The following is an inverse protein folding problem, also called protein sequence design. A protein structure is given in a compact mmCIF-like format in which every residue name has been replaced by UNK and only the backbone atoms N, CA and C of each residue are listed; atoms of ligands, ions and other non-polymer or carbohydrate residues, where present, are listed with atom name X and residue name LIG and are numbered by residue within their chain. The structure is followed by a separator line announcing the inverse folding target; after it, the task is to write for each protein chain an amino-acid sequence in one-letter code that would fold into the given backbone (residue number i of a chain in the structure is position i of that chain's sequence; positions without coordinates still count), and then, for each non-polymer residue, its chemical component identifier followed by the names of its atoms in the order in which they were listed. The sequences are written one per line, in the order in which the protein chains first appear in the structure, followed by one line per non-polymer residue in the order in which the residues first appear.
data_IF_011438418710
#
_entry.id   IF_011438418710
#
_cell.length_a   1.000
_cell.length_b   1.000
_cell.length_c   1.000
_cell.angle_alpha   90.00
_cell.angle_beta   90.00
_cell.angle_gamma   90.00
#
_symmetry.space_group_name_H-M   'P 1'
#
loop_
_entity.id
_entity.type
_entity.pdbx_description
1 polymer ?
#
# COMPACT_ATOMS: atom_id res chain seq x y z
N UNK A 1 14.15 10.49 -21.95
CA UNK A 1 13.54 11.39 -21.10
C UNK A 1 13.87 12.78 -20.78
N UNK A 2 13.00 13.61 -20.84
CA UNK A 2 13.64 15.35 -20.83
C UNK A 2 13.91 15.42 -18.83
N UNK A 3 15.26 16.26 -18.41
CA UNK A 3 15.54 15.98 -16.93
C UNK A 3 14.49 16.88 -16.53
N UNK A 4 13.73 17.90 -16.56
CA UNK A 4 12.82 18.28 -16.02
C UNK A 4 11.38 17.43 -15.58
N UNK A 5 11.49 16.60 -16.03
CA UNK A 5 10.43 15.32 -15.54
C UNK A 5 10.53 14.68 -14.66
N UNK A 6 12.11 14.30 -14.39
CA UNK A 6 12.35 13.56 -13.21
C UNK A 6 12.41 14.28 -12.01
N UNK A 7 13.09 16.00 -12.09
CA UNK A 7 12.84 16.95 -11.02
C UNK A 7 11.62 17.16 -10.83
N UNK A 8 10.90 17.27 -11.46
CA UNK A 8 8.85 17.39 -11.24
C UNK A 8 8.59 16.38 -10.24
N UNK A 9 9.17 14.82 -10.90
CA UNK A 9 8.44 13.75 -10.08
C UNK A 9 9.19 13.79 -8.30
N UNK A 10 10.50 13.87 -8.47
CA UNK A 10 11.02 14.67 -7.14
C UNK A 10 10.17 15.16 -6.10
N UNK A 11 10.23 16.73 -6.69
CA UNK A 11 9.30 17.56 -6.16
C UNK A 11 8.04 17.28 -5.55
N UNK A 12 7.04 16.48 -6.86
CA UNK A 12 5.86 15.88 -6.60
C UNK A 12 6.15 14.93 -4.77
N UNK A 13 7.02 13.87 -5.13
CA UNK A 13 7.25 12.86 -4.06
C UNK A 13 7.69 13.53 -3.36
N UNK A 14 8.24 14.69 -2.58
CA UNK A 14 9.03 15.71 -1.23
C UNK A 14 7.74 15.81 -0.78
N UNK A 15 6.24 16.26 -1.53
CA UNK A 15 5.26 17.55 -1.46
C UNK A 15 4.01 16.11 -0.67
N UNK A 16 4.38 15.21 -1.41
CA UNK A 16 3.54 13.76 -0.66
C UNK A 16 3.74 13.18 0.42
N UNK A 17 5.23 13.40 0.58
CA UNK A 17 5.56 12.79 1.93
C UNK A 17 5.06 14.37 2.83
N UNK A 18 5.15 15.14 3.11
CA UNK A 18 4.36 16.54 3.53
C UNK A 18 3.20 16.10 3.59
N UNK A 19 2.48 15.66 2.84
CA UNK A 19 0.42 15.63 3.31
C UNK A 19 0.53 14.92 4.68
N UNK A 20 -0.84 15.80 5.38
CA UNK A 20 -1.34 14.82 6.28
C UNK A 20 -1.29 13.25 6.29
N UNK A 21 -2.15 12.87 5.12
CA UNK A 21 -2.03 11.67 5.29
C UNK A 21 -0.84 10.85 5.44
N UNK A 22 0.05 10.84 4.47
CA UNK A 22 1.41 10.14 4.44
C UNK A 22 2.06 10.60 6.04
N UNK A 23 1.87 11.11 6.53
CA UNK A 23 2.32 11.70 7.96
C UNK A 23 1.70 10.59 8.78
N UNK A 24 0.55 10.56 8.81
CA UNK A 24 -0.42 9.71 9.56
C UNK A 24 -0.16 8.07 9.46
N UNK A 25 0.08 8.23 7.88
CA UNK A 25 0.69 6.73 7.73
C UNK A 25 1.73 6.30 8.41
N UNK A 26 2.77 6.86 8.72
CA UNK A 26 4.35 7.07 8.76
C UNK A 26 3.90 6.46 10.64
N UNK A 27 3.45 7.39 11.01
CA UNK A 27 2.84 7.33 12.63
C UNK A 27 2.58 5.56 12.63
N UNK A 28 1.40 5.24 12.00
CA UNK A 28 0.63 4.07 11.90
C UNK A 28 1.50 3.07 11.94
N UNK A 29 2.45 3.05 11.08
CA UNK A 29 3.12 2.11 10.64
C UNK A 29 4.74 2.07 11.74
N UNK A 30 4.95 3.09 12.26
CA UNK A 30 6.08 2.98 13.37
C UNK A 30 4.87 2.52 14.51
N UNK A 31 3.87 2.93 15.12
CA UNK A 31 3.01 1.87 15.90
C UNK A 31 2.76 0.79 15.65
N UNK A 32 3.13 0.42 14.38
CA UNK A 32 2.70 -1.35 14.00
C UNK A 32 4.05 -1.34 14.54
N UNK A 33 4.85 -1.11 14.24
CA UNK A 33 6.44 -1.90 14.41
C UNK A 33 7.13 -1.72 16.04
N UNK A 34 6.57 -0.90 16.58
CA UNK A 34 6.74 -0.77 17.88
C UNK A 34 5.44 -1.94 18.96
N UNK A 35 4.88 -2.45 18.47
CA UNK A 35 3.79 -3.61 18.61
C UNK A 35 4.31 -4.89 18.40
N UNK A 36 4.53 -5.71 19.22
CA UNK A 36 5.64 -7.00 19.06
C UNK A 36 4.72 -7.99 19.38
N UNK A 37 3.62 -7.84 19.85
CA UNK A 37 2.37 -8.88 19.80
C UNK A 37 1.54 -8.89 17.91
N UNK A 38 1.25 -7.53 17.86
CA UNK A 38 1.16 -7.62 16.46
C UNK A 38 2.02 -7.92 15.14
N UNK A 39 2.93 -7.58 15.55
CA UNK A 39 4.29 -8.13 15.04
C UNK A 39 4.72 -9.39 14.36
N UNK A 40 4.25 -10.18 15.75
CA UNK A 40 4.46 -11.96 16.01
C UNK A 40 3.07 -12.12 15.13
N UNK A 41 1.96 -11.95 14.99
CA UNK A 41 0.54 -12.31 14.69
C UNK A 41 0.88 -12.35 13.04
N UNK A 42 1.29 -11.21 12.58
CA UNK A 42 1.55 -10.84 11.13
C UNK A 42 2.15 -11.97 10.58
N UNK A 43 3.31 -11.92 11.48
CA UNK A 43 4.65 -12.93 10.97
C UNK A 43 3.58 -14.48 10.67
N UNK A 44 3.32 -14.72 11.83
CA UNK A 44 2.85 -16.12 12.09
C UNK A 44 1.42 -16.29 10.57
N UNK A 45 0.67 -15.09 10.35
CA UNK A 45 -0.57 -15.05 9.49
C UNK A 45 0.23 -15.31 7.71
N UNK A 46 1.46 -14.66 7.72
CA UNK A 46 2.67 -14.73 6.48
C UNK A 46 3.00 -16.14 6.38
N UNK A 47 3.31 -16.61 7.32
CA UNK A 47 3.67 -18.08 7.37
C UNK A 47 2.81 -19.31 7.42
N UNK A 48 1.86 -19.03 7.40
CA UNK A 48 0.28 -19.77 7.18
C UNK A 48 0.05 -19.96 5.70
N UNK A 49 -0.57 -18.48 5.57
CA UNK A 49 -0.47 -18.20 3.81
C UNK A 49 0.31 -18.95 3.21
N UNK A 50 2.22 -18.73 3.60
CA UNK A 50 2.82 -19.53 2.25
C UNK A 50 2.70 -21.37 2.75
N UNK A 51 2.10 -21.52 3.95
CA UNK A 51 2.07 -23.29 3.89
C UNK A 51 1.02 -23.11 2.96
N UNK A 52 -0.17 -22.73 2.94
CA UNK A 52 -1.15 -23.11 2.66
C UNK A 52 -0.97 -22.98 0.98
N UNK A 53 -0.27 -21.61 0.20
CA UNK A 53 -0.27 -21.25 -0.63
C UNK A 53 0.85 -22.66 -1.66
N UNK A 54 1.81 -22.99 -0.57
CA UNK A 54 2.74 -24.50 -1.13
C UNK A 54 1.87 -25.71 -1.37
N UNK A 55 0.55 -25.80 -0.53
CA UNK A 55 -0.33 -27.10 -0.54
C UNK A 55 -1.60 -26.74 -1.99
N UNK A 56 -1.84 -25.57 -2.06
CA UNK A 56 -2.59 -25.24 -3.23
C UNK A 56 -1.76 -25.31 -4.65
N UNK A 57 -0.21 -25.41 -4.68
CA UNK A 57 0.61 -25.27 -5.74
C UNK A 57 0.86 -26.53 -6.04
N UNK A 58 0.93 -27.64 -5.07
CA UNK A 58 0.63 -29.21 -5.05
C UNK A 58 -0.23 -30.25 -5.46
N UNK A 59 -1.61 -29.07 -5.73
CA UNK A 59 -2.67 -29.60 -5.65
C UNK A 59 -3.92 -30.55 -4.60
N UNK A 60 -2.84 -30.17 -3.71
CA UNK A 60 -3.19 -30.58 -2.19
C UNK A 60 -4.48 -29.59 -1.34
N UNK A 61 -5.28 -29.88 -0.89
CA UNK A 61 -6.52 -29.27 0.35
C UNK A 61 -5.02 -28.45 1.18
N UNK A 62 -5.08 -27.44 1.72
CA UNK A 62 -4.09 -26.95 3.41
C UNK A 62 -4.85 -27.90 3.97
N UNK A 63 -4.30 -27.77 5.35
CA UNK A 63 -4.48 -28.54 6.18
C UNK A 63 -5.68 -28.01 6.94
N UNK A 64 -6.31 -28.51 7.83
CA UNK A 64 -7.85 -28.36 8.43
C UNK A 64 -7.08 -27.12 9.87
N UNK A 65 -5.91 -28.06 10.26
CA UNK A 65 -5.17 -26.97 11.87
C UNK A 65 -4.51 -25.80 11.08
N UNK A 66 -3.67 -25.39 9.59
CA UNK A 66 -3.51 -24.07 9.07
C UNK A 66 -4.65 -23.58 8.84
N UNK A 67 -6.09 -24.04 8.34
CA UNK A 67 -7.04 -22.82 8.32
C UNK A 67 -7.40 -22.29 9.02
N UNK A 68 -7.68 -23.11 10.34
CA UNK A 68 -8.38 -22.91 11.73
C UNK A 68 -7.54 -22.09 12.31
N UNK A 69 -5.98 -22.13 12.63
CA UNK A 69 -5.03 -21.14 12.98
C UNK A 69 -5.30 -19.70 12.69
N UNK A 70 -5.21 -19.92 10.84
CA UNK A 70 -4.84 -18.38 10.19
C UNK A 70 -6.56 -17.69 10.77
N UNK A 71 -7.59 -18.30 10.55
CA UNK A 71 -8.57 -17.69 10.97
C UNK A 71 -8.79 -16.78 12.43
N UNK A 72 -8.53 -18.07 13.63
CA UNK A 72 -8.24 -17.50 14.60
C UNK A 72 -7.49 -16.32 14.93
N UNK A 73 -5.90 -15.99 14.33
CA UNK A 73 -5.36 -15.01 14.10
C UNK A 73 -5.01 -13.74 13.24
N UNK A 74 -5.95 -14.24 12.24
CA UNK A 74 -6.47 -12.75 11.56
C UNK A 74 -7.83 -12.64 12.40
N UNK A 75 -8.79 -13.04 12.96
CA UNK A 75 -9.79 -12.31 14.00
C UNK A 75 -8.85 -11.67 14.95
N UNK A 76 -8.17 -12.00 15.20
CA UNK A 76 -7.24 -10.89 16.81
C UNK A 76 -6.55 -9.85 15.75
N UNK A 77 -6.10 -10.17 14.23
CA UNK A 77 -5.54 -9.04 13.99
C UNK A 77 -6.61 -8.11 13.42
N UNK A 78 -7.44 -7.96 12.93
CA UNK A 78 -8.72 -6.95 12.80
C UNK A 78 -9.64 -6.28 13.89
N UNK A 79 -8.88 -7.19 15.14
CA UNK A 79 -9.54 -7.08 16.49
C UNK A 79 -8.77 -5.60 16.90
N UNK A 80 -7.63 -5.53 16.10
CA UNK A 80 -6.12 -4.58 16.98
C UNK A 80 -6.77 -3.57 16.55
N UNK A 81 -6.62 -2.55 17.42
CA UNK A 81 -6.98 -0.54 17.10
C UNK A 81 -5.44 -0.10 16.75
N UNK A 82 -4.24 -0.80 16.30
CA UNK A 82 -2.96 -0.59 15.78
C UNK A 82 -2.85 -1.01 14.48
N UNK A 83 -3.56 -2.28 14.15
CA UNK A 83 -4.04 -2.68 12.87
C UNK A 83 -4.93 -1.67 12.24
N UNK A 84 -6.07 -1.08 12.94
CA UNK A 84 -7.38 -0.45 12.15
C UNK A 84 -6.84 0.78 11.64
N UNK A 85 -5.87 1.24 12.87
CA UNK A 85 -5.52 2.61 12.09
C UNK A 85 -4.58 2.88 11.40
N UNK A 86 -3.74 1.45 11.02
CA UNK A 86 -3.06 1.53 9.99
C UNK A 86 -3.90 1.31 8.71
N UNK A 87 -4.39 0.56 8.19
CA UNK A 87 -5.50 0.01 7.45
C UNK A 87 -6.52 1.49 6.65
N UNK A 88 -7.05 2.46 7.99
CA UNK A 88 -7.57 3.81 7.36
C UNK A 88 -6.53 4.51 6.85
N UNK A 89 -5.04 4.64 7.48
CA UNK A 89 -4.35 5.30 7.04
C UNK A 89 -3.63 5.42 6.18
N UNK A 90 -3.74 3.99 5.76
CA UNK A 90 -3.41 3.73 4.58
C UNK A 90 -4.16 3.96 3.32
N UNK A 91 -5.67 3.59 3.56
CA UNK A 91 -6.73 3.97 2.81
C UNK A 91 -7.04 5.63 2.32
N UNK A 92 -7.08 5.81 3.43
CA UNK A 92 -6.82 7.78 3.02
C UNK A 92 -5.60 8.11 2.14
N UNK A 93 -4.12 7.47 2.28
CA UNK A 93 -3.05 8.32 1.67
C UNK A 93 -3.14 7.27 -0.33
N UNK A 94 -3.38 6.27 -0.28
CA UNK A 94 -3.89 6.11 -1.41
C UNK A 94 -5.09 6.61 -2.18
N UNK A 95 -6.28 7.23 -1.46
CA UNK A 95 -6.76 8.33 -2.00
C UNK A 95 -6.15 9.49 -2.27
N UNK A 96 -5.30 10.09 -1.91
CA UNK A 96 -4.44 11.40 -2.42
C UNK A 96 -3.68 10.22 -3.24
N UNK A 97 -2.89 9.46 -3.56
CA UNK A 97 -2.62 9.13 -4.78
C UNK A 97 -3.01 8.95 -6.00
N UNK A 98 -4.40 8.23 -5.69
CA UNK A 98 -5.18 8.22 -6.70
C UNK A 98 -5.50 9.50 -7.52
N UNK A 99 -5.83 10.54 -6.99
CA UNK A 99 -6.01 11.53 -7.46
C UNK A 99 -4.94 12.43 -7.79
N UNK A 100 -3.65 12.06 -7.42
CA UNK A 100 -2.36 12.81 -8.11
C UNK A 100 -2.12 11.99 -9.19
N UNK A 101 -2.66 10.82 -9.27
CA UNK A 101 -2.38 9.90 -10.67
C UNK A 101 -3.70 10.26 -11.72
N UNK A 102 -4.47 10.72 -11.29
CA UNK A 102 -5.69 11.09 -12.08
C UNK A 102 -4.98 12.48 -12.93
N UNK A 103 -4.84 13.68 -12.06
CA UNK A 103 -3.71 14.76 -12.65
C UNK A 103 -2.91 14.57 -13.49
N UNK A 104 -1.70 13.46 -12.91
CA UNK A 104 -1.01 13.40 -14.23
C UNK A 104 -1.42 13.03 -15.62
N UNK A 105 -2.13 11.75 -15.51
CA UNK A 105 -2.82 11.31 -16.47
C UNK A 105 -3.83 12.28 -17.67
N UNK A 106 -4.20 13.42 -16.93
CA UNK A 106 -4.80 14.87 -17.86
C UNK A 106 -3.46 14.90 -18.10
N UNK A 107 -2.54 15.43 -17.52
CA UNK A 107 -1.69 16.13 -18.11
C UNK A 107 -1.15 15.31 -19.22
N UNK A 108 -0.89 14.34 -19.20
CA UNK A 108 -0.13 13.54 -20.08
C UNK A 108 -1.12 13.34 -21.41
N UNK A 109 -2.63 13.33 -21.07
CA UNK A 109 -3.55 13.28 -22.40
C UNK A 109 -3.17 14.83 -23.07
N UNK A 110 -2.93 15.81 -22.10
CA UNK A 110 -2.76 17.34 -22.56
C UNK A 110 -2.19 17.20 -23.53
N UNK A 111 -0.80 17.41 -22.64
CA UNK A 111 0.42 17.26 -23.31
C UNK A 111 0.73 16.54 -24.84
N UNK A 112 -0.10 15.61 -24.90
CA UNK A 112 -0.06 14.32 -25.92
C UNK A 112 -0.73 15.37 -26.99
N UNK A 113 -2.07 16.08 -27.18
CA UNK A 113 -3.01 16.81 -27.96
C UNK A 113 -2.40 18.05 -28.37
N UNK A 114 -1.30 18.63 -27.64
CA UNK A 114 -0.98 19.80 -27.64
C UNK A 114 0.06 19.99 -28.78
N UNK A 115 -0.16 19.61 -30.02
CA UNK A 115 0.61 19.60 -31.58
C UNK A 115 1.21 20.91 -31.04
N UNK A 116 2.67 20.97 -30.82
CA UNK A 116 3.55 22.05 -31.28
C UNK A 116 2.95 22.80 -32.36
N UNK A 117 2.49 23.55 -32.79
CA UNK A 117 2.21 24.48 -34.10
C UNK A 117 3.53 25.14 -34.29
N UNK A 118 3.82 24.14 -35.08
CA UNK A 118 5.57 24.92 -35.73
C UNK A 118 4.70 26.00 -37.14
N UNK A 119 4.58 27.57 -37.13
CA UNK A 119 4.90 28.25 -37.79
C UNK A 119 5.25 28.07 -39.37
N UNK A 120 5.14 27.66 -40.24
CA UNK A 120 5.49 27.47 -41.56
C UNK A 120 5.84 29.19 -42.20
#
# INVERSE_FOLDING_TARGET
MREGTIERARELGWLLGQTEEYQALARARRALAEDRELTTLLNRLAELDSRMARSLERGEAPAAEDQTEYEESFNKLQASPVYQALVAAQSNFERVLKRVNDEIARGIEAGAQSRIILPS
#
